data_IF_608294090159
#
_entry.id   IF_608294090159
#
_cell.length_a   1.000
_cell.length_b   1.000
_cell.length_c   1.000
_cell.angle_alpha   90.00
_cell.angle_beta   90.00
_cell.angle_gamma   90.00
#
_symmetry.space_group_name_H-M   'P 1'
#
loop_
_entity.id
_entity.type
_entity.pdbx_description
1 polymer ?
#
# COMPACT_ATOMS: atom_id res chain seq x y z
N UNK A 1 18.46 0.84 -7.29
CA UNK A 1 17.18 0.05 -7.44
C UNK A 1 16.46 1.46 -6.60
N UNK A 2 15.17 1.53 -6.73
CA UNK A 2 14.21 2.47 -6.32
C UNK A 2 13.10 1.66 -6.11
N UNK A 3 13.31 1.62 -4.29
CA UNK A 3 12.48 1.02 -3.69
C UNK A 3 11.09 2.08 -2.45
N UNK A 4 10.21 2.17 -2.47
CA UNK A 4 8.89 2.73 -2.06
C UNK A 4 8.56 2.26 -0.85
N UNK A 5 8.23 2.68 0.34
CA UNK A 5 7.22 2.32 1.17
C UNK A 5 5.82 3.50 1.30
N UNK A 6 5.19 2.95 0.58
CA UNK A 6 3.71 3.85 0.30
C UNK A 6 2.66 3.48 1.15
N UNK A 7 2.24 4.49 2.09
CA UNK A 7 1.29 4.76 3.00
C UNK A 7 2.63 4.64 4.60
N UNK A 8 3.68 5.00 4.53
CA UNK A 8 4.36 4.40 5.38
C UNK A 8 3.91 5.33 6.63
N UNK A 9 3.47 6.17 6.26
CA UNK A 9 2.96 6.70 8.01
C UNK A 9 3.94 7.27 8.76
N UNK A 10 4.12 6.93 10.21
CA UNK A 10 5.00 7.41 11.20
C UNK A 10 6.05 6.42 11.80
N UNK A 11 6.12 4.94 11.06
CA UNK A 11 7.05 4.47 11.36
C UNK A 11 7.56 3.54 9.98
N UNK A 12 8.02 4.12 9.23
CA UNK A 12 8.53 3.44 7.56
C UNK A 12 9.64 2.51 7.85
N UNK A 13 9.84 1.80 6.99
CA UNK A 13 10.69 0.70 6.85
C UNK A 13 11.90 1.57 6.08
N UNK A 14 12.82 1.63 6.87
CA UNK A 14 14.24 2.36 7.27
C UNK A 14 14.94 2.06 5.51
N UNK A 15 14.54 0.81 5.11
CA UNK A 15 15.58 0.66 3.76
C UNK A 15 14.56 1.04 2.37
N UNK A 16 14.23 1.61 2.73
CA UNK A 16 12.46 2.36 2.06
C UNK A 16 12.49 3.52 1.57
N UNK A 17 12.59 4.12 0.23
CA UNK A 17 11.74 5.63 0.10
C UNK A 17 10.31 5.87 1.11
N UNK A 18 10.14 7.16 1.23
CA UNK A 18 8.57 7.48 2.04
C UNK A 18 7.82 7.99 1.13
N UNK A 19 6.56 7.43 1.24
CA UNK A 19 5.50 7.80 0.33
C UNK A 19 4.29 8.10 1.66
N UNK A 20 3.45 8.86 1.28
CA UNK A 20 1.77 8.77 2.26
C UNK A 20 1.38 10.12 1.00
N UNK A 21 -0.01 10.52 1.92
CA UNK A 21 -0.97 10.78 1.53
C UNK A 21 -0.64 12.75 2.60
N UNK A 22 -0.25 12.56 3.16
CA UNK A 22 -0.11 13.82 4.40
C UNK A 22 0.81 13.22 5.79
N UNK A 23 0.77 13.90 6.65
CA UNK A 23 1.15 13.96 8.02
C UNK A 23 1.99 13.22 8.55
N UNK A 24 2.96 12.98 8.00
CA UNK A 24 4.77 12.48 8.26
C UNK A 24 5.45 13.60 8.37
N UNK A 25 6.25 13.45 9.14
CA UNK A 25 7.45 14.82 9.10
C UNK A 25 8.06 14.67 7.98
N UNK A 26 8.73 13.68 7.63
CA UNK A 26 9.51 13.55 6.23
C UNK A 26 9.30 12.52 5.36
N UNK A 27 8.98 13.15 4.15
CA UNK A 27 8.17 12.20 3.24
C UNK A 27 9.27 12.70 2.12
N UNK A 28 9.78 11.41 1.49
CA UNK A 28 10.31 11.89 0.20
C UNK A 28 9.57 12.21 -0.96
N UNK A 29 8.43 11.30 -0.85
CA UNK A 29 7.13 11.77 -1.91
C UNK A 29 5.73 11.45 -1.93
N UNK A 30 5.44 12.60 -2.16
CA UNK A 30 3.87 12.87 -1.45
C UNK A 30 2.67 12.15 -2.71
N UNK A 31 1.74 11.25 -2.38
CA UNK A 31 0.51 11.14 -3.22
C UNK A 31 -0.54 11.28 -3.09
N UNK A 32 -1.20 12.74 -4.26
CA UNK A 32 -2.06 13.32 -3.81
C UNK A 32 -3.55 12.54 -4.09
N UNK A 33 -3.69 11.85 -4.08
CA UNK A 33 -4.71 10.31 -3.70
C UNK A 33 -5.79 10.55 -5.00
N UNK A 34 -4.76 10.72 -6.07
CA UNK A 34 -5.69 10.63 -7.09
C UNK A 34 -4.67 9.37 -8.01
N UNK A 35 -4.04 10.31 -8.82
CA UNK A 35 -3.24 9.87 -9.83
C UNK A 35 -1.37 9.84 -10.01
N UNK A 36 -1.23 10.90 -9.36
CA UNK A 36 -0.09 11.41 -9.21
C UNK A 36 0.95 10.98 -7.76
N UNK A 37 2.05 10.53 -8.03
CA UNK A 37 3.08 10.77 -7.24
C UNK A 37 3.88 11.57 -7.27
N UNK A 38 3.77 12.81 -6.62
CA UNK A 38 4.44 14.28 -6.56
C UNK A 38 5.82 13.87 -6.53
N UNK A 39 7.26 14.24 -7.75
CA UNK A 39 8.24 14.21 -7.89
C UNK A 39 8.48 12.97 -8.38
N UNK A 40 8.60 11.83 -8.23
CA UNK A 40 8.50 10.63 -8.74
C UNK A 40 8.11 10.29 -10.31
N UNK A 41 9.43 9.58 -10.87
CA UNK A 41 9.43 9.63 -12.16
C UNK A 41 8.77 7.99 -12.70
N UNK A 42 7.47 8.63 -13.80
CA UNK A 42 7.05 7.03 -13.93
C UNK A 42 8.28 5.74 -14.79
N UNK A 43 7.71 4.78 -14.07
CA UNK A 43 8.56 3.40 -14.57
C UNK A 43 10.17 3.40 -14.35
N UNK A 44 10.03 4.60 -13.02
CA UNK A 44 11.02 4.62 -12.08
C UNK A 44 11.41 3.59 -10.72
N UNK A 45 10.39 2.91 -10.42
CA UNK A 45 10.63 2.14 -9.17
C UNK A 45 10.60 0.44 -9.14
N UNK A 46 11.35 0.13 -9.04
CA UNK A 46 11.77 -1.09 -8.39
C UNK A 46 10.27 -1.93 -7.84
N UNK A 47 10.24 -1.61 -6.62
CA UNK A 47 9.31 -2.51 -5.63
C UNK A 47 8.73 -0.89 -4.68
N UNK A 48 6.97 -1.21 -5.03
CA UNK A 48 6.43 -0.71 -3.78
C UNK A 48 5.89 -1.20 -2.68
N UNK A 49 6.08 -1.14 -1.59
CA UNK A 49 5.78 -1.82 0.22
C UNK A 49 4.91 -1.42 0.57
N UNK A 50 3.80 -1.85 0.84
CA UNK A 50 2.23 -1.79 1.73
C UNK A 50 2.06 -2.70 3.06
N UNK A 51 2.13 -2.28 3.82
CA UNK A 51 2.27 -2.45 4.91
C UNK A 51 1.15 -1.80 6.03
N UNK A 52 0.05 -2.91 5.72
CA UNK A 52 -1.10 -2.24 6.87
C UNK A 52 -1.87 -0.98 6.25
N UNK A 53 -1.73 -0.60 4.57
CA UNK A 53 -2.31 0.22 4.26
C UNK A 53 -3.02 -0.02 3.41
N UNK A 54 -3.72 -1.09 2.79
CA UNK A 54 -4.76 -1.50 1.71
C UNK A 54 -5.85 -1.19 2.29
N UNK A 55 -6.40 -1.82 3.52
CA UNK A 55 -7.58 -1.38 3.93
C UNK A 55 -8.15 -0.01 4.39
N UNK A 56 -7.31 0.98 4.57
CA UNK A 56 -7.09 2.15 4.03
C UNK A 56 -7.55 3.18 3.11
N UNK A 57 -7.30 2.37 1.57
CA UNK A 57 -7.70 2.86 0.69
C UNK A 57 -9.14 2.88 -0.13
N UNK A 58 -9.23 4.17 0.13
CA UNK A 58 -11.16 4.08 -0.79
C UNK A 58 -11.35 3.59 -2.00
N UNK A 59 -10.46 3.82 -2.99
CA UNK A 59 -9.94 3.24 -4.31
C UNK A 59 -9.04 2.91 -4.14
N UNK A 60 -9.28 1.34 -4.76
CA UNK A 60 -7.93 0.66 -4.67
C UNK A 60 -7.42 0.38 -5.89
N UNK A 61 -8.58 0.06 -6.76
CA UNK A 61 -8.26 0.32 -8.40
C UNK A 61 -7.57 1.33 -8.88
N UNK A 62 -8.02 2.65 -8.40
CA UNK A 62 -7.81 3.84 -9.07
C UNK A 62 -6.11 3.66 -8.35
N UNK A 63 -5.72 3.68 -6.74
CA UNK A 63 -4.58 3.53 -6.50
C UNK A 63 -3.53 2.45 -7.19
N UNK A 64 -3.48 1.34 -7.35
CA UNK A 64 -3.08 0.33 -7.56
C UNK A 64 -2.62 0.68 -9.34
N UNK A 65 -3.67 1.29 -10.13
CA UNK A 65 -3.33 1.75 -11.23
C UNK A 65 -2.39 2.87 -11.39
N UNK A 66 -1.91 3.87 -10.62
CA UNK A 66 -1.47 4.83 -10.25
C UNK A 66 0.12 4.15 -9.62
N UNK A 67 0.23 3.41 -8.74
CA UNK A 67 1.70 2.72 -8.65
C UNK A 67 2.02 1.80 -9.69
N UNK A 68 0.98 1.15 -10.88
CA UNK A 68 1.48 0.81 -11.60
C UNK A 68 2.33 1.58 -13.05
N UNK A 69 1.73 2.75 -13.44
CA UNK A 69 2.36 3.76 -13.64
C UNK A 69 3.63 4.06 -13.73
N UNK A 70 4.07 4.00 -12.20
CA UNK A 70 5.38 4.00 -11.43
C UNK A 70 6.34 2.96 -11.48
N UNK A 71 5.91 2.17 -11.51
CA UNK A 71 6.57 1.05 -11.99
C UNK A 71 7.21 0.39 -12.89
N UNK A 72 8.76 -0.09 -13.29
CA UNK A 72 9.28 -0.55 -14.25
C UNK A 72 8.47 -1.80 -14.95
N UNK A 73 8.80 -2.27 -16.07
CA UNK A 73 8.17 -3.43 -16.15
C UNK A 73 8.85 -4.40 -15.61
N UNK A 74 8.41 -5.62 -14.91
CA UNK A 74 8.47 -6.46 -14.11
C UNK A 74 8.82 -5.80 -12.47
N UNK A 75 8.62 -4.88 -12.17
CA UNK A 75 8.31 -4.14 -11.15
C UNK A 75 6.97 -4.83 -10.27
N UNK A 76 7.55 -4.78 -8.74
CA UNK A 76 7.34 -5.78 -7.95
C UNK A 76 6.24 -4.55 -7.38
N UNK A 77 5.17 -5.03 -6.18
CA UNK A 77 4.45 -4.92 -5.39
C UNK A 77 4.13 -5.73 -3.88
N UNK A 78 4.88 -5.40 -2.73
CA UNK A 78 4.73 -6.09 -1.84
C UNK A 78 3.93 -5.59 -0.89
N UNK A 79 3.13 -6.75 0.05
CA UNK A 79 1.55 -6.41 0.31
C UNK A 79 1.61 -7.11 1.60
N UNK A 80 1.86 -6.72 2.68
CA UNK A 80 1.48 -7.66 4.27
C UNK A 80 0.34 -6.57 4.92
N UNK A 81 -0.61 -7.45 4.99
CA UNK A 81 -2.39 -7.31 5.46
C UNK A 81 -2.46 -8.18 6.53
N UNK A 82 -3.18 -8.06 7.68
CA UNK A 82 -4.00 -8.88 8.81
C UNK A 82 -4.57 -10.17 7.90
N UNK A 83 -4.75 -10.96 8.23
CA UNK A 83 -5.66 -12.52 7.98
C UNK A 83 -7.21 -11.63 7.60
N UNK A 84 -7.48 -12.30 6.71
CA UNK A 84 -9.16 -12.09 6.80
C UNK A 84 -9.56 -12.20 7.77
N UNK A 85 -9.51 -13.44 8.77
CA UNK A 85 -10.29 -14.12 9.50
C UNK A 85 -9.99 -13.23 11.01
N UNK A 86 -8.66 -12.60 11.58
CA UNK A 86 -8.53 -11.17 12.26
C UNK A 86 -8.88 -9.76 11.97
N UNK A 87 -9.31 -9.56 10.70
CA UNK A 87 -9.61 -8.20 10.37
C UNK A 87 -10.65 -7.73 11.32
N UNK A 88 -11.41 -7.85 11.77
CA UNK A 88 -12.98 -7.68 12.70
C UNK A 88 -11.70 -7.46 13.60
N UNK A 89 -11.15 -8.06 14.56
CA UNK A 89 -10.67 -8.35 15.85
C UNK A 89 -9.90 -6.58 15.71
N UNK A 90 -9.00 -6.72 14.83
CA UNK A 90 -8.55 -5.12 14.89
C UNK A 90 -9.19 -3.76 14.08
N UNK A 91 -10.50 -4.14 13.78
CA UNK A 91 -10.89 -2.55 12.75
C UNK A 91 -11.17 -1.76 13.81
N UNK A 92 -11.99 -2.37 15.23
CA UNK A 92 -12.22 -1.21 16.20
C UNK A 92 -11.05 -0.25 16.69
N UNK A 93 -10.07 -1.23 16.92
CA UNK A 93 -8.86 -0.25 17.56
C UNK A 93 -8.07 0.26 16.62
N UNK A 94 -7.65 -0.68 15.63
CA UNK A 94 -7.21 0.55 14.53
C UNK A 94 -8.31 1.80 14.17
N UNK A 95 -9.36 2.19 14.66
CA UNK A 95 -10.15 3.12 14.15
C UNK A 95 -10.13 3.69 15.36
N UNK A 96 -10.14 3.31 16.09
CA UNK A 96 -9.98 4.20 18.09
C UNK A 96 -8.40 4.90 17.30
N UNK A 97 -7.59 4.05 17.38
CA UNK A 97 -5.97 4.63 17.27
C UNK A 97 -5.85 5.68 16.11
N UNK A 98 -6.07 5.63 14.76
CA UNK A 98 -5.90 6.39 14.19
C UNK A 98 -7.05 7.77 14.44
N UNK A 99 -8.02 7.81 14.64
CA UNK A 99 -9.09 9.03 15.17
C UNK A 99 -8.36 9.78 16.64
N UNK A 100 -7.88 9.14 17.35
CA UNK A 100 -7.77 9.91 18.51
C UNK A 100 -6.36 10.04 18.62
N UNK A 101 -5.10 9.01 18.58
CA UNK A 101 -4.09 8.75 18.68
C UNK A 101 -2.82 9.65 17.80
N UNK A 102 -3.56 9.01 16.26
CA UNK A 102 -2.73 9.76 15.18
C UNK A 102 -3.66 10.47 14.45
N UNK A 103 -4.38 11.58 14.39
CA UNK A 103 -5.58 12.13 13.56
C UNK A 103 -4.88 12.51 12.17
N UNK A 104 -5.60 12.14 11.45
CA UNK A 104 -5.29 12.15 10.19
C UNK A 104 -6.50 12.33 9.55
N UNK A 105 -6.70 13.08 8.22
CA UNK A 105 -7.95 13.23 7.65
C UNK A 105 -8.87 12.23 7.37
N UNK A 106 -7.96 11.56 6.36
CA UNK A 106 -8.66 10.14 5.97
C UNK A 106 -8.45 8.75 7.12
N UNK A 107 -9.48 8.58 7.95
CA UNK A 107 -9.38 6.95 8.62
C UNK A 107 -10.34 6.36 7.76
N UNK A 108 -10.39 5.21 6.62
CA UNK A 108 -10.88 4.78 5.67
C UNK A 108 -10.79 3.11 6.29
N UNK A 109 -12.02 2.29 6.32
CA UNK A 109 -12.03 1.16 6.62
C UNK A 109 -13.20 0.81 5.85
N UNK A 110 -12.69 -0.22 4.61
CA UNK A 110 -12.76 -0.58 3.42
C UNK A 110 -12.95 -2.14 3.43
N UNK A 111 -14.32 -2.55 3.12
CA UNK A 111 -14.35 -3.95 3.17
C UNK A 111 -13.43 -4.84 1.51
N UNK A 112 -13.07 -3.64 0.60
CA UNK A 112 -12.78 -4.00 -0.55
C UNK A 112 -11.48 -4.41 -0.18
N UNK A 113 -10.39 -3.87 0.72
CA UNK A 113 -9.15 -4.60 0.89
C UNK A 113 -8.94 -5.79 0.63
N UNK A 114 -10.03 -6.56 0.78
CA UNK A 114 -10.00 -8.28 0.49
C UNK A 114 -10.31 -8.92 -1.31
N UNK A 115 -10.57 -7.38 -1.58
CA UNK A 115 -10.69 -7.99 -2.87
C UNK A 115 -9.55 -7.48 -3.79
N UNK A 116 -8.11 -7.04 -3.34
CA UNK A 116 -7.15 -6.04 -3.65
C UNK A 116 -6.24 -7.16 -4.31
N UNK A 117 -6.42 -8.64 -4.48
CA UNK A 117 -5.73 -9.88 -5.26
C UNK A 117 -6.55 -10.07 -6.57
N UNK A 118 -8.03 -9.80 -6.48
CA UNK A 118 -8.62 -9.63 -8.08
C UNK A 118 -8.59 -8.68 -8.38
N UNK A 119 -8.20 -7.46 -8.58
CA UNK A 119 -7.89 -6.12 -8.51
C UNK A 119 -6.32 -6.04 -9.11
N UNK A 120 -5.47 -6.51 -8.31
CA UNK A 120 -4.09 -6.80 -9.00
C UNK A 120 -4.14 -7.74 -10.19
N UNK A 121 -4.85 -8.91 -10.51
CA UNK A 121 -4.58 -9.81 -11.24
C UNK A 121 -5.33 -9.04 -12.65
N UNK A 122 -7.06 -8.03 -12.26
CA UNK A 122 -7.21 -7.33 -13.31
C UNK A 122 -6.32 -6.57 -13.80
N UNK A 123 -5.64 -5.64 -13.66
CA UNK A 123 -4.79 -4.74 -13.68
C UNK A 123 -3.74 -5.07 -14.34
N UNK A 124 -3.22 -6.66 -14.34
CA UNK A 124 -1.65 -7.17 -15.30
C UNK A 124 -0.95 -7.35 -14.39
N UNK A 125 -1.12 -7.50 -13.04
CA UNK A 125 -0.12 -8.50 -11.79
C UNK A 125 -0.29 -9.81 -11.81
N UNK A 126 0.69 -10.21 -11.67
CA UNK A 126 0.73 -12.26 -11.33
C UNK A 126 1.26 -12.03 -9.44
N UNK A 127 0.53 -13.09 -8.60
CA UNK A 127 1.08 -12.86 -7.51
C UNK A 127 2.53 -14.22 -7.99
N UNK A 128 3.94 -13.80 -7.71
CA UNK A 128 4.77 -14.60 -7.14
C UNK A 128 5.35 -15.70 -6.01
N UNK A 129 4.50 -14.80 -5.17
CA UNK A 129 4.94 -15.70 -3.57
C UNK A 129 4.10 -15.07 -2.67
N UNK A 130 3.29 -16.07 -2.04
CA UNK A 130 2.87 -15.77 -0.47
C UNK A 130 2.94 -16.47 0.46
N UNK A 131 2.95 -16.08 1.70
CA UNK A 131 3.20 -16.70 2.60
C UNK A 131 2.40 -16.11 4.36
N UNK A 132 2.79 -16.47 5.21
CA UNK A 132 2.13 -16.03 6.28
C UNK A 132 3.18 -15.90 7.51
N UNK A 133 3.31 -14.73 8.26
CA UNK A 133 4.30 -14.71 9.48
C UNK A 133 3.58 -13.86 10.41
N UNK A 134 3.70 -13.98 11.58
CA UNK A 134 3.38 -13.24 13.03
C UNK A 134 1.50 -13.03 12.44
N UNK A 135 1.16 -13.82 12.14
CA UNK A 135 -0.64 -13.55 11.75
C UNK A 135 -1.05 -12.72 10.63
N UNK A 136 -0.29 -12.38 9.63
CA UNK A 136 -0.38 -11.95 8.49
C UNK A 136 -0.15 -12.46 7.29
N UNK A 137 -0.66 -11.90 6.30
CA UNK A 137 -0.41 -12.68 4.96
C UNK A 137 0.58 -11.53 4.41
N UNK A 138 1.25 -12.03 3.74
CA UNK A 138 2.51 -11.39 2.60
C UNK A 138 2.26 -11.86 1.23
N UNK A 139 2.15 -10.86 0.42
CA UNK A 139 1.72 -11.10 -1.04
C UNK A 139 3.10 -10.35 -1.84
N UNK A 140 3.51 -10.83 -2.71
CA UNK A 140 4.38 -10.42 -3.94
C UNK A 140 4.44 -10.48 -5.11
N UNK A 141 3.35 -9.48 -5.36
CA UNK A 141 2.87 -9.19 -6.95
C UNK A 141 4.04 -8.23 -7.66
N UNK A 142 4.14 -8.85 -9.46
CA UNK A 142 4.94 -8.52 -10.64
C UNK A 142 3.88 -7.85 -11.53
N UNK A 143 4.50 -7.44 -12.19
CA UNK A 143 3.54 -6.48 -13.33
C UNK A 143 4.22 -7.24 -14.55
N UNK A 144 3.17 -7.94 -15.02
CA UNK A 144 3.49 -8.75 -16.70
C UNK A 144 3.95 -7.38 -17.47
N UNK A 145 4.96 -7.93 -18.09
CA UNK A 145 5.57 -7.38 -19.59
C UNK A 145 3.99 -7.00 -20.52
#
# INVERSE_FOLDING_TARGET
>A
MLKIDFGSGYNPNKEYKTCDITGSPILDYLYDKKDTILDLKEKSVDEFYLRNVVHHIPDLKRTFKCLKKYLKNGGKIKIIECKKENYHANWFLDLLWYRYVIPREEVWFSDKYRDYKKILLSIGFKKIESYEENEKEISIWELKN
#
